data_IF_179536601896
#
_entry.id   IF_179536601896
#
_cell.length_a   1.000
_cell.length_b   1.000
_cell.length_c   1.000
_cell.angle_alpha   90.00
_cell.angle_beta   90.00
_cell.angle_gamma   90.00
#
_symmetry.space_group_name_H-M   'P 1'
#
loop_
_entity.id
_entity.type
_entity.pdbx_description
1 polymer ?
#
# COMPACT_ATOMS: atom_id res chain seq x y z
N UNK A 1 -27.06 49.43 -31.38
CA UNK A 1 -25.76 49.14 -31.55
C UNK A 1 -26.03 48.43 -30.28
N UNK A 2 -25.83 47.13 -29.70
CA UNK A 2 -25.94 46.49 -28.07
C UNK A 2 -25.06 45.99 -28.65
N UNK A 3 -24.17 46.28 -27.29
CA UNK A 3 -22.90 46.24 -26.76
C UNK A 3 -23.22 44.92 -26.12
N UNK A 4 -23.29 43.89 -26.53
CA UNK A 4 -22.31 42.04 -26.13
C UNK A 4 -21.23 42.33 -24.70
N UNK A 5 -21.83 42.46 -23.80
CA UNK A 5 -20.55 42.04 -22.42
C UNK A 5 -21.02 41.02 -22.37
N UNK A 6 -20.23 40.17 -23.18
CA UNK A 6 -19.58 38.77 -22.44
C UNK A 6 -19.07 38.78 -21.50
N UNK A 7 -19.97 38.12 -19.95
CA UNK A 7 -19.14 37.93 -18.84
C UNK A 7 -17.68 36.72 -18.97
N UNK A 8 -17.01 37.20 -18.41
CA UNK A 8 -15.59 36.55 -18.74
C UNK A 8 -16.49 34.82 -17.94
N UNK A 9 -16.76 34.09 -18.68
CA UNK A 9 -16.97 32.25 -18.18
C UNK A 9 -15.44 32.19 -17.31
N UNK A 10 -15.76 31.69 -15.81
CA UNK A 10 -14.94 31.65 -15.44
C UNK A 10 -14.65 29.86 -15.90
N UNK A 11 -13.31 30.20 -17.21
CA UNK A 11 -12.77 28.96 -17.38
C UNK A 11 -11.61 28.32 -16.37
N UNK A 12 -12.13 27.25 -15.78
CA UNK A 12 -11.97 26.45 -14.82
C UNK A 12 -10.63 25.83 -15.62
N UNK A 13 -9.16 26.12 -15.52
CA UNK A 13 -8.37 25.79 -16.65
C UNK A 13 -8.51 23.96 -16.12
N UNK A 14 -8.52 23.67 -16.93
CA UNK A 14 -8.24 21.99 -16.68
C UNK A 14 -7.15 21.24 -16.13
N UNK A 15 -7.47 20.07 -15.91
CA UNK A 15 -5.70 20.10 -14.79
C UNK A 15 -4.39 19.95 -15.82
N UNK A 16 -3.46 20.35 -15.46
CA UNK A 16 -1.78 20.40 -15.73
C UNK A 16 -1.32 18.48 -16.29
N UNK A 17 -0.73 18.88 -17.05
CA UNK A 17 0.15 17.42 -17.71
C UNK A 17 0.81 17.14 -15.91
N UNK A 18 1.20 17.56 -15.30
CA UNK A 18 1.86 16.71 -14.25
C UNK A 18 0.80 17.00 -13.24
N UNK A 19 -0.09 17.56 -12.92
CA UNK A 19 -1.63 17.06 -12.30
C UNK A 19 -2.13 15.77 -12.64
N UNK A 20 -1.81 15.49 -13.41
CA UNK A 20 -2.81 14.07 -14.73
C UNK A 20 -1.13 13.19 -13.49
N UNK A 21 0.12 13.38 -13.59
CA UNK A 21 0.91 11.87 -13.43
C UNK A 21 0.88 11.82 -12.13
N UNK A 22 0.07 13.03 -11.23
CA UNK A 22 0.71 13.19 -10.06
C UNK A 22 -1.25 12.11 -9.87
N UNK A 23 -2.22 12.27 -10.28
CA UNK A 23 -3.20 11.83 -10.17
C UNK A 23 -3.49 10.12 -10.41
N UNK A 24 -2.51 10.06 -11.41
CA UNK A 24 -2.31 8.46 -11.42
C UNK A 24 -1.08 7.50 -10.79
N UNK A 25 -0.15 8.15 -10.25
CA UNK A 25 0.51 7.63 -9.17
C UNK A 25 -0.38 8.10 -8.12
N UNK A 26 -1.13 8.65 -7.52
CA UNK A 26 -1.81 8.35 -6.45
C UNK A 26 -2.79 7.46 -6.14
N UNK A 27 -3.78 7.61 -7.99
CA UNK A 27 -4.52 5.92 -7.36
C UNK A 27 -4.24 5.06 -7.60
N UNK A 28 -2.33 4.54 -9.02
CA UNK A 28 -2.21 3.74 -8.38
C UNK A 28 -1.47 3.09 -7.03
N UNK A 29 -1.15 4.27 -6.22
CA UNK A 29 -0.72 3.77 -4.82
C UNK A 29 -2.04 3.44 -4.25
N UNK A 30 -2.86 4.20 -4.08
CA UNK A 30 -4.56 3.69 -3.37
C UNK A 30 -5.04 2.50 -3.84
N UNK A 31 -4.93 2.18 -4.55
CA UNK A 31 -5.16 0.82 -5.16
C UNK A 31 -4.49 -0.39 -4.62
N UNK A 32 -3.13 -0.32 -4.51
CA UNK A 32 -2.53 -0.90 -3.52
C UNK A 32 -2.86 -0.80 -2.14
N UNK A 33 -2.82 0.46 -1.32
CA UNK A 33 -3.18 0.50 0.20
C UNK A 33 -4.37 -0.66 0.13
N UNK A 34 -5.64 -0.14 -0.66
CA UNK A 34 -6.82 -0.93 -0.46
C UNK A 34 -6.59 -2.07 -0.68
N UNK A 35 -5.78 -2.63 -1.46
CA UNK A 35 -5.74 -4.16 -1.86
C UNK A 35 -4.85 -4.64 -0.98
N UNK A 36 -4.26 -4.44 0.19
CA UNK A 36 -3.74 -4.73 1.51
C UNK A 36 -5.42 -4.97 2.63
N UNK A 37 -6.17 -4.20 2.71
CA UNK A 37 -6.93 -3.92 4.05
C UNK A 37 -7.25 -5.58 4.05
N UNK A 38 -7.87 -6.13 3.28
CA UNK A 38 -8.36 -7.34 3.78
C UNK A 38 -7.79 -8.45 4.03
N UNK A 39 -6.09 -8.27 4.27
CA UNK A 39 -5.20 -9.47 3.97
C UNK A 39 -4.54 -9.21 5.84
N UNK A 40 -5.15 -8.04 6.53
CA UNK A 40 -4.57 -7.29 7.55
C UNK A 40 -5.82 -7.40 9.08
N UNK A 41 -7.11 -7.81 8.32
CA UNK A 41 -8.34 -7.74 8.71
C UNK A 41 -8.14 -8.55 10.25
N UNK A 42 -7.47 -9.34 10.25
CA UNK A 42 -7.48 -10.61 11.23
C UNK A 42 -6.81 -10.69 12.30
N UNK A 43 -5.57 -9.59 12.51
CA UNK A 43 -4.94 -9.07 12.97
C UNK A 43 -4.42 -8.15 14.31
N UNK A 44 -4.96 -6.65 13.30
CA UNK A 44 -4.85 -5.78 14.20
C UNK A 44 -5.77 -5.18 13.67
N UNK A 45 -6.55 -4.24 14.30
CA UNK A 45 -7.30 -2.79 13.82
C UNK A 45 -6.56 -1.75 12.96
N UNK A 46 -5.09 -1.61 13.75
CA UNK A 46 -4.75 -0.74 13.03
C UNK A 46 -3.95 -0.34 11.49
N UNK A 47 -3.51 -2.02 11.52
CA UNK A 47 -2.84 -2.11 9.96
C UNK A 47 -3.74 -1.78 8.78
N UNK A 48 -5.14 -2.57 8.79
CA UNK A 48 -5.80 -2.28 7.97
C UNK A 48 -6.43 -0.48 8.18
N UNK A 49 -6.31 -0.08 9.30
CA UNK A 49 -7.08 1.67 9.08
C UNK A 49 -6.02 2.25 8.86
N UNK A 50 -4.75 1.84 8.78
CA UNK A 50 -3.62 2.78 8.33
C UNK A 50 -3.77 2.76 6.88
N UNK A 51 -3.87 1.43 6.07
CA UNK A 51 -4.03 1.29 5.06
C UNK A 51 -4.94 1.84 4.34
N UNK A 52 -6.61 1.90 4.65
CA UNK A 52 -7.30 2.96 4.49
C UNK A 52 -7.42 3.93 4.29
N UNK A 53 -6.77 4.70 5.18
CA UNK A 53 -6.13 6.13 5.56
C UNK A 53 -5.47 6.62 4.52
N UNK A 54 -4.30 5.79 4.07
CA UNK A 54 -3.21 6.28 2.89
C UNK A 54 -3.90 6.48 1.80
N UNK A 55 -5.08 4.70 1.60
CA UNK A 55 -5.48 4.98 0.04
C UNK A 55 -6.72 6.07 -0.11
N UNK A 56 -7.20 6.41 0.85
CA UNK A 56 -8.24 8.05 0.73
C UNK A 56 -7.49 8.81 0.69
N UNK A 57 -6.73 9.10 1.38
CA UNK A 57 -5.94 10.20 1.33
C UNK A 57 -5.12 10.37 -0.32
N UNK A 58 -4.77 9.54 -0.41
CA UNK A 58 -4.06 8.88 -2.23
C UNK A 58 -4.80 9.42 -3.01
N UNK A 59 -6.70 8.96 -2.81
CA UNK A 59 -7.64 9.25 -3.86
C UNK A 59 -7.97 10.75 -3.75
N UNK A 60 -7.83 11.18 -2.54
CA UNK A 60 -8.46 12.54 -2.57
C UNK A 60 -7.08 13.64 -3.03
N UNK A 61 -6.07 13.11 -3.21
CA UNK A 61 -5.23 13.71 -4.12
C UNK A 61 -5.31 13.63 -5.38
N UNK A 62 -5.68 12.65 -5.66
CA UNK A 62 -6.13 12.79 -7.36
C UNK A 62 -7.31 13.08 -8.02
N UNK A 63 -7.86 13.23 -6.61
CA UNK A 63 -9.47 13.90 -6.91
C UNK A 63 -9.08 15.24 -7.35
N UNK A 64 -8.45 15.42 -6.29
CA UNK A 64 -8.42 17.07 -6.27
C UNK A 64 -7.15 17.74 -7.74
N UNK A 65 -6.50 17.12 -8.09
CA UNK A 65 -5.82 16.59 -9.52
C UNK A 65 -6.61 16.87 -10.83
N UNK A 66 -7.66 16.27 -10.83
CA UNK A 66 -7.87 15.10 -11.85
C UNK A 66 -9.49 16.61 -12.29
N UNK A 67 -9.65 17.33 -11.61
CA UNK A 67 -10.68 18.30 -10.72
C UNK A 67 -10.72 19.47 -11.26
N UNK A 68 -8.84 19.78 -11.55
CA UNK A 68 -8.38 21.16 -11.23
C UNK A 68 -7.97 22.11 -10.26
N UNK A 69 -8.88 20.92 -9.54
CA UNK A 69 -9.04 21.98 -7.96
C UNK A 69 -7.84 22.06 -6.71
N UNK A 70 -7.31 21.11 -7.43
CA UNK A 70 -5.65 20.94 -6.49
C UNK A 70 -4.55 22.28 -6.45
N UNK A 71 -4.50 23.01 -5.55
CA UNK A 71 -3.85 24.02 -5.37
C UNK A 71 -2.51 24.10 -4.97
N UNK A 72 -1.36 25.14 -4.15
CA UNK A 72 -0.27 24.88 -3.88
C UNK A 72 -0.50 23.73 -1.99
N UNK A 73 -1.56 24.33 -1.53
CA UNK A 73 -2.00 23.33 -0.22
C UNK A 73 -1.92 22.12 -0.60
N UNK A 74 -2.75 21.40 -1.39
CA UNK A 74 -2.66 19.92 -1.65
C UNK A 74 -1.75 19.72 -2.32
N UNK A 75 -0.87 19.93 -3.29
CA UNK A 75 0.52 19.64 -3.43
C UNK A 75 1.60 19.79 -2.39
N UNK A 76 1.58 20.28 -1.30
CA UNK A 76 1.99 20.44 0.07
C UNK A 76 1.96 19.14 0.94
N UNK A 77 0.19 19.08 1.09
CA UNK A 77 -0.30 18.00 1.84
C UNK A 77 0.20 16.91 0.83
N UNK A 78 0.02 16.41 -0.58
CA UNK A 78 0.77 15.72 -1.29
C UNK A 78 2.06 15.04 -0.61
N UNK A 79 2.89 16.06 -0.71
CA UNK A 79 4.99 15.94 -0.46
C UNK A 79 4.68 15.07 1.08
N UNK A 80 3.91 15.87 1.61
CA UNK A 80 3.84 15.54 3.09
C UNK A 80 3.31 14.36 3.38
N UNK A 81 2.58 13.86 3.25
CA UNK A 81 1.60 12.83 3.49
C UNK A 81 1.97 11.19 3.01
N UNK A 82 2.23 11.71 1.48
CA UNK A 82 3.49 10.36 1.05
C UNK A 82 4.64 10.35 2.01
N UNK A 83 5.33 11.40 2.23
CA UNK A 83 6.61 11.31 3.30
C UNK A 83 6.30 10.44 4.49
N UNK A 84 5.07 11.16 4.89
CA UNK A 84 4.60 10.56 6.59
C UNK A 84 4.21 8.88 6.22
N UNK A 85 3.81 8.74 4.97
CA UNK A 85 3.81 6.90 4.47
C UNK A 85 4.69 6.41 4.39
N UNK A 86 5.76 7.23 3.76
CA UNK A 86 7.06 6.61 3.21
C UNK A 86 7.71 6.34 4.48
N UNK A 87 7.77 7.33 5.63
CA UNK A 87 8.86 7.12 6.85
C UNK A 87 7.74 6.35 7.83
N UNK A 88 6.81 5.86 8.01
CA UNK A 88 5.65 4.35 8.74
C UNK A 88 6.92 3.50 8.18
N UNK A 89 6.62 3.17 6.83
CA UNK A 89 7.28 1.85 5.78
C UNK A 89 8.28 1.97 6.29
N UNK A 90 9.48 2.70 6.48
CA UNK A 90 10.84 2.21 6.84
C UNK A 90 11.08 2.43 7.99
N UNK A 91 10.50 3.13 8.96
CA UNK A 91 10.06 2.55 10.36
C UNK A 91 10.06 1.24 10.34
N UNK A 92 8.93 0.49 10.06
CA UNK A 92 9.00 -0.82 10.21
C UNK A 92 9.50 -1.82 9.62
N UNK A 93 10.44 -1.26 8.46
CA UNK A 93 11.46 -2.33 8.00
C UNK A 93 12.49 -2.01 8.67
N UNK A 94 13.06 -1.20 9.43
CA UNK A 94 14.67 -0.49 10.00
C UNK A 94 14.28 -1.08 11.50
N UNK A 95 13.56 -0.78 12.62
CA UNK A 95 13.37 -1.21 13.59
C UNK A 95 12.10 -1.85 14.25
N UNK A 96 11.18 -1.63 13.43
CA UNK A 96 9.58 -2.61 14.02
C UNK A 96 8.76 -1.09 14.82
N UNK A 97 7.55 -0.79 13.92
CA UNK A 97 6.14 -0.24 14.74
C UNK A 97 6.18 -0.75 16.77
N UNK A 98 6.19 0.59 17.19
CA UNK A 98 5.72 0.32 17.90
C UNK A 98 4.67 0.17 18.73
N UNK A 99 3.63 -0.40 17.62
CA UNK A 99 2.55 -0.52 18.16
C UNK A 99 1.86 -1.27 17.02
N UNK A 100 1.14 -2.10 17.35
CA UNK A 100 0.40 -3.22 16.67
C UNK A 100 0.59 -4.61 17.09
N UNK A 101 -0.38 -5.48 16.54
CA UNK A 101 0.52 -7.14 16.66
C UNK A 101 1.65 -7.69 16.42
N UNK A 102 2.40 -6.39 15.71
CA UNK A 102 4.12 -6.89 15.19
C UNK A 102 4.96 -5.92 16.02
N UNK A 103 4.57 -5.35 17.32
CA UNK A 103 4.86 -4.59 17.59
C UNK A 103 6.67 -4.91 17.75
N UNK A 104 7.49 -4.19 17.80
CA UNK A 104 8.96 -4.32 17.51
C UNK A 104 9.89 -5.13 16.78
N UNK A 105 8.68 -6.03 15.79
CA UNK A 105 9.15 -6.45 14.68
C UNK A 105 9.63 -6.03 13.58
N UNK A 106 10.49 -6.03 13.17
CA UNK A 106 11.14 -6.10 11.59
C UNK A 106 10.56 -6.78 10.45
N UNK A 107 9.78 -5.94 9.25
CA UNK A 107 8.73 -6.98 8.91
C UNK A 107 9.94 -6.37 7.55
N UNK A 108 9.99 -7.59 6.52
CA UNK A 108 10.02 -7.79 5.10
C UNK A 108 9.44 -7.11 4.46
N UNK A 109 10.71 -6.70 3.55
CA UNK A 109 10.32 -5.69 1.92
C UNK A 109 9.91 -6.35 0.87
N UNK A 110 8.31 -6.55 0.90
CA UNK A 110 7.71 -7.10 -0.33
C UNK A 110 7.87 -6.58 -1.53
N UNK A 111 7.17 -7.07 -2.70
CA UNK A 111 7.15 -6.04 -3.85
C UNK A 111 6.12 -5.13 -3.62
N UNK A 112 5.15 -5.55 -3.24
CA UNK A 112 3.82 -4.94 -3.26
C UNK A 112 3.82 -3.68 -2.43
N UNK A 113 4.93 -3.39 -1.80
CA UNK A 113 5.23 -2.53 -0.55
C UNK A 113 5.86 -1.42 -1.52
N UNK A 114 7.01 -2.13 -1.81
CA UNK A 114 8.04 -1.27 -2.62
C UNK A 114 7.13 -0.69 -4.14
N UNK A 115 6.40 -1.27 -4.56
CA UNK A 115 5.64 -0.76 -5.82
C UNK A 115 4.82 0.22 -5.08
N UNK A 116 4.23 0.31 -4.13
CA UNK A 116 3.37 0.98 -3.76
C UNK A 116 4.08 2.62 -3.18
N UNK A 117 5.52 2.23 -2.37
CA UNK A 117 6.23 2.89 -1.98
C UNK A 117 6.94 4.27 -3.27
N UNK A 118 7.16 3.35 -4.42
CA UNK A 118 7.62 4.00 -5.77
C UNK A 118 6.50 4.85 -6.28
N UNK A 119 5.11 4.45 -5.84
CA UNK A 119 4.10 5.19 -6.53
C UNK A 119 3.71 6.42 -5.42
N UNK A 120 4.12 6.47 -4.55
CA UNK A 120 4.08 7.68 -3.42
C UNK A 120 4.91 8.62 -3.23
N UNK A 121 5.90 7.90 -3.61
CA UNK A 121 7.71 9.11 -3.46
C UNK A 121 7.55 9.77 -4.98
N UNK A 122 6.96 9.07 -6.21
CA UNK A 122 6.99 9.73 -7.30
C UNK A 122 5.79 10.55 -7.70
N UNK A 123 4.28 10.44 -6.50
CA UNK A 123 3.63 11.54 -6.40
C UNK A 123 4.10 12.51 -5.53
N UNK A 124 4.88 12.39 -4.42
CA UNK A 124 5.70 13.37 -3.44
C UNK A 124 6.11 14.28 -4.55
N UNK A 125 7.29 13.99 -5.45
CA UNK A 125 8.52 14.47 -6.19
C UNK A 125 7.75 15.17 -7.22
N UNK A 126 6.86 14.50 -8.05
CA UNK A 126 6.06 15.05 -8.76
C UNK A 126 5.34 16.86 -8.30
N UNK A 127 4.53 16.50 -6.86
CA UNK A 127 4.04 17.55 -6.36
C UNK A 127 4.74 18.63 -5.61
N UNK A 128 5.73 18.12 -5.46
CA UNK A 128 7.35 19.24 -5.02
C UNK A 128 7.59 19.65 -5.99
N UNK A 129 7.85 19.63 -7.62
CA UNK A 129 7.86 20.26 -8.31
C UNK A 129 6.61 21.11 -9.06
N UNK A 130 5.60 20.48 -8.71
CA UNK A 130 4.29 21.40 -8.60
C UNK A 130 4.25 23.06 -7.53
N UNK A 131 4.56 22.58 -6.51
CA UNK A 131 4.91 23.60 -5.29
C UNK A 131 5.80 24.69 -6.27
N UNK A 132 7.01 23.69 -6.21
CA UNK A 132 8.60 25.13 -6.59
C UNK A 132 7.99 25.73 -7.90
N UNK A 133 7.31 25.17 -8.69
CA UNK A 133 7.70 25.53 -10.34
C UNK A 133 6.39 27.15 -10.08
N UNK A 134 6.76 28.22 -10.97
CA UNK A 134 5.98 29.40 -11.06
C UNK A 134 4.88 29.18 -12.20
N UNK A 135 3.72 29.30 -11.81
CA UNK A 135 2.49 28.97 -12.38
C UNK A 135 2.68 29.21 -13.60
N UNK A 136 2.78 27.64 -14.78
CA UNK A 136 3.45 27.86 -16.20
C UNK A 136 1.84 27.22 -17.03
N UNK A 137 2.26 28.34 -17.96
CA UNK A 137 0.87 28.38 -19.01
C UNK A 137 0.35 26.31 -19.37
N UNK A 138 -0.59 26.20 -20.02
CA UNK A 138 -1.26 24.99 -20.51
C UNK A 138 0.22 23.93 -21.06
N UNK A 139 0.28 22.77 -20.74
CA UNK A 139 0.91 22.38 -21.44
C UNK A 139 0.26 21.39 -22.25
N UNK A 140 1.03 21.61 -23.69
CA UNK A 140 0.64 20.80 -24.91
C UNK A 140 0.43 19.42 -25.03
N UNK A 141 1.59 18.58 -23.98
CA UNK A 141 1.03 17.14 -24.38
C UNK A 141 0.11 16.35 -23.95
N UNK A 142 -0.90 16.66 -24.29
CA UNK A 142 -2.64 15.56 -23.97
C UNK A 142 -2.31 14.49 -24.02
N UNK A 143 -1.67 13.70 -24.49
CA UNK A 143 -1.40 12.27 -24.36
C UNK A 143 -0.43 11.83 -23.39
N UNK A 144 0.79 12.17 -23.28
CA UNK A 144 1.71 11.79 -21.68
C UNK A 144 0.64 11.14 -20.40
N UNK A 145 0.11 12.16 -20.40
CA UNK A 145 -0.67 12.25 -18.53
C UNK A 145 -1.02 10.82 -18.43
N UNK A 146 -1.92 10.87 -19.77
CA UNK A 146 -2.76 9.23 -19.51
C UNK A 146 -2.03 7.88 -19.82
N UNK A 147 -0.95 8.25 -20.55
CA UNK A 147 -0.06 6.98 -20.36
C UNK A 147 0.65 6.70 -19.21
N UNK A 148 0.88 7.76 -18.53
CA UNK A 148 1.55 7.81 -17.06
C UNK A 148 0.67 7.46 -15.80
N UNK A 149 -0.74 7.50 -16.35
CA UNK A 149 -2.08 7.21 -15.48
C UNK A 149 -1.96 5.84 -15.64
N UNK A 150 -2.02 5.56 -16.77
CA UNK A 150 -2.52 3.88 -17.49
C UNK A 150 -1.30 3.25 -16.65
N UNK A 151 0.19 3.45 -17.05
CA UNK A 151 1.32 2.76 -16.46
C UNK A 151 0.88 2.32 -15.06
N UNK A 152 0.66 3.47 -14.20
CA UNK A 152 0.89 3.38 -13.24
C UNK A 152 -0.37 2.63 -12.70
N UNK A 153 -1.53 2.40 -13.48
CA UNK A 153 -2.91 1.36 -12.47
C UNK A 153 -2.27 -0.01 -12.78
N UNK A 154 -1.49 0.05 -14.55
CA UNK A 154 -0.93 -1.02 -14.76
C UNK A 154 -0.26 -1.62 -13.77
N UNK A 155 1.13 -1.20 -13.52
CA UNK A 155 1.66 -1.35 -12.60
C UNK A 155 1.03 -2.11 -11.41
N UNK A 156 0.44 -1.35 -10.55
CA UNK A 156 -0.43 -1.67 -9.20
C UNK A 156 -1.24 -2.90 -9.58
N UNK A 157 -1.74 -2.80 -10.51
CA UNK A 157 -2.70 -4.28 -10.89
C UNK A 157 -1.82 -5.19 -11.13
N UNK A 158 -0.55 -5.26 -11.52
CA UNK A 158 0.35 -6.43 -11.92
C UNK A 158 0.67 -6.93 -10.53
N UNK A 159 1.21 -6.22 -9.98
CA UNK A 159 2.03 -6.26 -8.29
C UNK A 159 0.88 -7.12 -7.48
N UNK A 160 -0.81 -6.62 -7.84
CA UNK A 160 -1.51 -7.09 -6.90
C UNK A 160 -2.04 -8.41 -7.29
N UNK A 161 -1.65 -8.57 -8.49
CA UNK A 161 -2.25 -10.31 -9.39
C UNK A 161 -1.06 -11.23 -9.23
N UNK A 162 0.25 -10.58 -8.76
CA UNK A 162 1.41 -11.53 -8.65
C UNK A 162 1.09 -12.57 -7.96
N UNK A 163 2.12 -13.86 -8.32
CA UNK A 163 1.75 -14.98 -6.71
C UNK A 163 2.40 -14.45 -5.78
N UNK A 164 3.07 -13.70 -5.56
CA UNK A 164 3.48 -12.81 -4.19
C UNK A 164 2.80 -12.14 -3.63
N UNK A 165 1.73 -12.01 -3.92
CA UNK A 165 0.50 -11.10 -3.15
C UNK A 165 -0.47 -12.04 -2.63
N UNK A 166 -0.71 -13.26 -3.40
CA UNK A 166 -1.43 -13.94 -2.73
C UNK A 166 -0.98 -15.30 -2.08
N UNK A 167 0.69 -15.03 -1.58
CA UNK A 167 1.51 -15.75 -0.78
C UNK A 167 1.64 -14.94 0.41
N UNK A 168 1.31 -13.42 0.42
CA UNK A 168 1.62 -12.69 1.97
C UNK A 168 0.42 -12.68 2.94
N UNK A 169 -1.07 -13.14 2.27
CA UNK A 169 -1.87 -12.99 3.31
C UNK A 169 -2.09 -14.86 3.46
N UNK A 170 -1.43 -15.62 3.33
CA UNK A 170 -0.98 -17.03 3.33
C UNK A 170 -0.31 -17.48 4.67
N UNK A 171 0.97 -16.88 4.81
CA UNK A 171 2.35 -17.20 4.80
C UNK A 171 1.99 -17.68 6.74
N UNK A 172 1.16 -17.46 7.10
CA UNK A 172 0.48 -17.21 8.93
C UNK A 172 -0.11 -18.66 9.03
N UNK A 173 -1.15 -18.91 7.66
CA UNK A 173 -1.81 -20.56 8.34
C UNK A 173 -1.33 -21.73 7.59
N UNK A 174 -0.15 -21.12 7.39
CA UNK A 174 0.89 -22.58 7.08
C UNK A 174 1.26 -23.18 8.12
N UNK A 175 0.39 -23.62 8.59
CA UNK A 175 1.61 -24.69 10.29
C UNK A 175 2.72 -24.66 10.09
N UNK A 176 3.51 -24.42 10.49
CA UNK A 176 5.51 -24.15 10.22
C UNK A 176 5.12 -25.64 10.16
N UNK A 177 5.79 -26.16 8.83
CA UNK A 177 6.02 -27.92 8.84
C UNK A 177 6.65 -27.93 9.69
N UNK A 178 7.09 -28.96 10.52
CA UNK A 178 7.34 -29.13 11.98
C UNK A 178 9.21 -29.56 12.11
N UNK A 179 9.92 -28.39 11.92
CA UNK A 179 11.11 -28.29 11.24
C UNK A 179 12.08 -29.21 12.84
N UNK A 180 12.63 -30.06 12.70
CA UNK A 180 13.71 -30.63 13.43
C UNK A 180 13.32 -30.98 14.66
N UNK A 181 13.36 -29.58 15.61
CA UNK A 181 12.77 -30.34 17.21
C UNK A 181 11.50 -30.43 17.37
N UNK A 182 10.83 -30.00 17.39
CA UNK A 182 9.20 -30.17 17.40
C UNK A 182 9.07 -31.13 15.87
N UNK A 183 9.41 -31.52 15.34
CA UNK A 183 8.90 -32.77 14.78
C UNK A 183 9.92 -34.33 15.49
N UNK A 184 10.79 -33.61 15.81
CA UNK A 184 11.43 -34.71 17.00
C UNK A 184 10.65 -34.86 18.45
N UNK A 185 10.18 -34.12 18.86
CA UNK A 185 9.36 -33.99 20.47
C UNK A 185 8.32 -34.78 20.14
N UNK A 186 7.25 -34.42 18.30
CA UNK A 186 5.80 -34.98 18.36
C UNK A 186 6.00 -36.83 18.14
N UNK A 187 7.18 -37.13 17.57
CA UNK A 187 7.77 -38.75 17.51
C UNK A 187 8.06 -39.28 18.78
N UNK A 188 8.54 -38.74 19.73
CA UNK A 188 9.30 -38.97 21.24
C UNK A 188 7.72 -39.38 22.10
N UNK A 189 6.60 -38.45 21.84
CA UNK A 189 5.14 -38.57 22.02
C UNK A 189 4.73 -39.59 21.51
N UNK A 190 4.67 -39.55 20.40
CA UNK A 190 3.86 -40.61 20.09
C UNK A 190 4.87 -42.07 19.99
N UNK A 191 5.80 -42.24 20.11
CA UNK A 191 6.99 -43.50 20.70
C UNK A 191 6.79 -43.91 22.17
N UNK A 192 6.14 -42.65 22.61
CA UNK A 192 5.72 -42.52 24.56
C UNK A 192 4.86 -43.17 24.53
N UNK A 193 4.33 -43.11 23.94
CA UNK A 193 2.46 -43.49 24.01
C UNK A 193 2.31 -45.19 23.32
N UNK A 194 3.24 -45.59 22.21
CA UNK A 194 3.54 -47.11 21.81
C UNK A 194 3.77 -47.91 23.27
N UNK A 195 5.24 -47.17 23.79
CA UNK A 195 5.49 -48.38 24.64
C UNK A 195 4.57 -48.27 26.23
N UNK A 196 4.09 -47.64 26.51
CA UNK A 196 3.40 -48.08 27.80
C UNK A 196 2.08 -48.31 27.88
N UNK A 197 1.42 -48.70 25.96
CA UNK A 197 0.42 -49.82 25.64
C UNK A 197 0.92 -51.04 26.00
N UNK A 198 2.16 -51.52 25.92
CA UNK A 198 3.01 -52.52 25.86
C UNK A 198 3.69 -53.29 27.23
N UNK A 199 3.71 -52.31 28.04
CA UNK A 199 4.12 -52.88 29.24
C UNK A 199 3.67 -53.96 29.84
N UNK A 200 4.52 -55.25 29.94
CA UNK A 200 3.94 -56.24 30.78
C UNK A 200 3.02 -56.31 31.91
N UNK A 201 3.73 -55.50 32.74
CA UNK A 201 2.45 -55.09 33.82
C UNK A 201 1.06 -54.95 33.88
N UNK A 202 0.74 -54.04 32.62
CA UNK A 202 -1.01 -54.24 32.26
C UNK A 202 -1.34 -54.90 31.71
N UNK A 203 -0.42 -56.41 31.57
CA UNK A 203 -1.39 -57.58 31.02
C UNK A 203 -1.82 -58.45 32.00
N UNK A 204 -1.20 -58.45 33.43
CA UNK A 204 -1.96 -59.60 34.71
C UNK A 204 -2.72 -58.99 35.28
N UNK A 205 -3.58 -57.92 34.98
CA UNK A 205 -4.98 -57.81 35.56
C UNK A 205 -5.89 -58.05 34.66
N UNK A 206 -5.82 -58.66 34.09
CA UNK A 206 -7.44 -58.96 33.08
C UNK A 206 -7.48 -60.09 32.73
#
# INVERSE_FOLDING_TARGET
MSEHTSTPGDDVAGPSTLGWIVAGLATGAAVIHFAMVPGHIGDSLLDPLAFAVAGWFQLWIAGAALTGRAGRRTWIASVLGNLAITGVWVWSRTAGLPVGNHEGIVEEVGAIDLAAQVLGVGAALVSARLVLAPAGGPSRARLAPAFAAAAAIALATTVITSQDAATHGHAEDATPALTGHAAQMAQIDADRCDTDFNHPSYRAEA
#
